data_IF_392034031171
#
_entry.id   IF_392034031171
#
_cell.length_a   1.000
_cell.length_b   1.000
_cell.length_c   1.000
_cell.angle_alpha   90.00
_cell.angle_beta   90.00
_cell.angle_gamma   90.00
#
_symmetry.space_group_name_H-M   'P 1'
#
loop_
_entity.id
_entity.type
_entity.pdbx_description
1 polymer ?
#
# COMPACT_ATOMS: atom_id res chain seq x y z
N UNK A 1 17.53 -27.34 2.81
CA UNK A 1 17.11 -26.03 3.57
C UNK A 1 17.76 -25.89 4.76
N UNK A 2 18.05 -24.89 4.88
CA UNK A 2 18.98 -25.00 6.27
C UNK A 2 18.00 -24.87 7.56
N UNK A 3 17.98 -24.95 9.05
CA UNK A 3 17.42 -24.71 10.34
C UNK A 3 17.47 -23.73 10.96
N UNK A 4 16.84 -23.01 11.23
CA UNK A 4 16.66 -21.91 12.23
C UNK A 4 15.86 -22.48 13.44
N UNK A 5 16.85 -22.31 14.42
CA UNK A 5 16.18 -22.95 16.20
C UNK A 5 15.15 -21.73 16.77
N UNK A 6 14.13 -21.65 16.86
CA UNK A 6 13.29 -20.73 17.82
C UNK A 6 13.58 -21.03 19.13
N UNK A 7 13.66 -19.48 20.05
CA UNK A 7 13.43 -19.74 21.40
C UNK A 7 12.10 -20.51 21.90
N UNK A 8 11.58 -21.68 22.82
CA UNK A 8 10.77 -22.21 23.44
C UNK A 8 9.56 -21.20 23.26
N UNK A 9 9.33 -20.02 23.85
CA UNK A 9 8.69 -18.79 24.16
C UNK A 9 8.39 -18.78 23.01
N UNK A 10 8.47 -18.43 22.10
CA UNK A 10 7.99 -18.06 20.36
C UNK A 10 7.12 -18.76 19.68
N UNK A 11 7.33 -19.98 20.19
CA UNK A 11 6.72 -20.85 19.57
C UNK A 11 4.64 -20.72 19.42
N UNK A 12 4.28 -20.00 20.89
CA UNK A 12 2.92 -20.28 20.78
C UNK A 12 2.60 -18.93 19.93
N UNK A 13 3.31 -18.00 19.81
CA UNK A 13 3.19 -16.74 18.55
C UNK A 13 3.49 -16.95 17.30
N UNK A 14 3.95 -18.11 16.69
CA UNK A 14 3.86 -18.83 15.71
C UNK A 14 3.02 -19.58 15.10
N UNK A 15 2.59 -19.79 16.42
CA UNK A 15 1.21 -20.96 16.37
C UNK A 15 -0.03 -20.37 15.93
N UNK A 16 -0.04 -18.82 16.32
CA UNK A 16 -1.52 -17.94 16.17
C UNK A 16 -1.11 -16.86 14.74
N UNK A 17 -0.19 -17.76 13.90
CA UNK A 17 0.02 -17.10 12.40
C UNK A 17 0.84 -15.78 12.92
N UNK A 18 1.39 -15.33 13.77
CA UNK A 18 2.36 -14.42 13.56
C UNK A 18 3.46 -14.77 12.54
N UNK A 19 3.47 -13.58 11.52
CA UNK A 19 4.67 -13.73 10.45
C UNK A 19 5.70 -13.63 10.24
N UNK A 20 6.23 -12.85 11.84
CA UNK A 20 7.64 -12.35 12.31
C UNK A 20 8.49 -12.84 13.22
N UNK A 21 9.42 -13.47 13.30
CA UNK A 21 10.37 -13.40 13.63
C UNK A 21 11.49 -12.71 14.36
N UNK A 22 11.55 -12.10 15.07
CA UNK A 22 12.96 -11.32 15.48
C UNK A 22 14.26 -11.79 15.96
N UNK A 23 15.12 -11.02 15.53
CA UNK A 23 16.73 -11.74 15.52
C UNK A 23 16.71 -12.02 17.11
N UNK A 24 16.39 -11.38 18.32
CA UNK A 24 16.23 -11.60 19.80
C UNK A 24 15.38 -12.46 20.23
N UNK A 25 14.52 -13.35 19.00
CA UNK A 25 13.59 -14.53 19.34
C UNK A 25 14.44 -15.88 18.88
N UNK A 26 15.42 -15.89 18.65
CA UNK A 26 15.94 -17.15 17.88
C UNK A 26 17.07 -18.10 19.15
N UNK A 27 17.43 -19.00 19.06
CA UNK A 27 18.67 -19.95 19.23
C UNK A 27 19.77 -19.90 18.51
N UNK A 28 19.23 -20.13 17.13
CA UNK A 28 20.30 -20.17 16.08
C UNK A 28 21.39 -18.88 16.38
N UNK A 29 22.71 -19.02 15.49
CA UNK A 29 23.13 -17.51 15.67
C UNK A 29 22.99 -17.34 14.25
N UNK A 30 22.24 -15.81 13.95
CA UNK A 30 21.98 -15.07 12.88
C UNK A 30 23.13 -15.22 11.96
N UNK A 31 24.16 -14.78 12.42
CA UNK A 31 25.47 -14.00 11.21
C UNK A 31 26.09 -15.75 10.31
N UNK A 32 25.18 -17.14 10.43
CA UNK A 32 25.74 -18.25 10.00
C UNK A 32 24.39 -18.04 8.56
N UNK A 33 23.34 -17.45 8.74
CA UNK A 33 22.92 -16.96 7.44
C UNK A 33 22.83 -15.97 6.56
N UNK A 34 22.11 -16.22 5.56
CA UNK A 34 22.70 -15.02 4.30
C UNK A 34 21.15 -14.11 4.07
N UNK A 35 21.32 -12.61 3.94
CA UNK A 35 20.09 -12.02 3.38
C UNK A 35 18.99 -12.68 2.25
N UNK A 36 18.13 -12.94 2.18
CA UNK A 36 17.29 -13.52 1.45
C UNK A 36 16.97 -15.05 1.95
N UNK A 37 18.00 -15.78 2.16
CA UNK A 37 17.83 -17.18 2.03
C UNK A 37 16.59 -18.17 2.75
N UNK A 38 16.08 -18.82 2.31
CA UNK A 38 14.97 -19.88 2.76
C UNK A 38 15.32 -21.07 3.63
N UNK A 39 14.80 -20.91 4.56
CA UNK A 39 15.00 -21.32 5.91
C UNK A 39 13.87 -22.19 6.62
N UNK A 40 13.61 -23.22 7.27
CA UNK A 40 12.95 -23.92 7.78
C UNK A 40 13.22 -23.30 9.28
N UNK A 41 11.83 -23.20 9.53
CA UNK A 41 11.61 -22.74 11.36
C UNK A 41 11.32 -23.99 12.31
N UNK A 42 12.00 -24.00 13.54
CA UNK A 42 12.14 -25.28 14.38
C UNK A 42 12.35 -24.50 15.75
N UNK A 43 11.37 -25.42 16.74
CA UNK A 43 12.11 -25.70 17.85
C UNK A 43 12.61 -26.65 17.99
N UNK A 44 13.63 -26.70 19.60
CA UNK A 44 14.22 -27.79 19.66
C UNK A 44 12.99 -28.78 20.64
N UNK A 45 11.78 -28.75 21.06
CA UNK A 45 11.06 -29.17 21.24
C UNK A 45 9.81 -29.83 20.56
N UNK A 46 9.25 -28.94 19.65
CA UNK A 46 7.81 -29.03 19.15
C UNK A 46 8.00 -29.31 17.44
N UNK A 47 9.11 -29.27 17.23
CA UNK A 47 9.93 -29.66 15.91
C UNK A 47 9.74 -28.56 14.80
N UNK A 48 9.19 -28.79 13.81
CA UNK A 48 9.25 -27.95 12.30
C UNK A 48 7.50 -26.88 12.70
N UNK A 49 8.17 -25.67 12.46
CA UNK A 49 7.02 -24.55 12.75
C UNK A 49 6.81 -23.52 11.61
N UNK A 50 7.45 -23.54 10.27
CA UNK A 50 7.03 -23.01 9.60
C UNK A 50 8.25 -22.74 8.68
N UNK A 51 8.00 -22.70 6.83
CA UNK A 51 9.38 -21.78 6.11
C UNK A 51 9.06 -20.31 6.22
N UNK A 52 10.34 -19.69 6.15
CA UNK A 52 10.65 -18.24 6.01
C UNK A 52 11.88 -18.07 5.07
N UNK A 53 12.20 -16.43 4.54
CA UNK A 53 13.08 -16.20 4.04
C UNK A 53 13.90 -15.20 5.82
N UNK A 54 14.96 -15.18 5.40
CA UNK A 54 15.83 -14.65 7.18
C UNK A 54 16.44 -12.87 6.05
N UNK A 55 16.73 -12.31 6.99
CA UNK A 55 17.75 -11.34 6.87
C UNK A 55 18.29 -11.05 8.14
N UNK A 56 20.09 -11.51 8.23
CA UNK A 56 21.27 -11.26 9.64
C UNK A 56 20.48 -9.53 10.07
N UNK A 57 20.72 -8.79 9.48
CA UNK A 57 21.01 -7.12 9.58
C UNK A 57 19.45 -6.78 9.80
N UNK A 58 18.26 -7.31 9.88
CA UNK A 58 17.40 -6.63 10.34
C UNK A 58 17.23 -6.82 11.63
N UNK A 59 15.75 -6.13 12.05
CA UNK A 59 15.20 -6.22 13.50
C UNK A 59 14.16 -7.53 13.79
N UNK A 60 13.48 -7.86 12.44
CA UNK A 60 12.74 -8.74 11.58
C UNK A 60 13.64 -9.71 11.13
N UNK A 61 14.31 -10.47 11.74
CA UNK A 61 14.67 -11.63 11.22
C UNK A 61 15.00 -12.60 10.11
N UNK A 62 13.25 -13.03 10.64
CA UNK A 62 12.59 -13.89 9.64
C UNK A 62 11.19 -13.79 9.20
N UNK A 63 10.64 -13.46 7.78
CA UNK A 63 9.38 -13.46 7.52
C UNK A 63 8.75 -15.04 7.17
N UNK A 64 7.80 -14.98 7.99
CA UNK A 64 7.33 -16.45 7.16
C UNK A 64 6.46 -16.59 5.93
N UNK A 65 6.62 -17.33 4.93
CA UNK A 65 6.32 -17.66 3.69
C UNK A 65 5.01 -19.00 3.76
N UNK A 66 5.44 -19.82 4.87
CA UNK A 66 4.03 -20.60 5.04
C UNK A 66 4.41 -21.18 6.14
N UNK A 67 3.40 -21.69 7.07
CA UNK A 67 3.23 -22.44 8.27
C UNK A 67 3.37 -23.80 8.26
N UNK A 68 3.13 -24.10 6.98
CA UNK A 68 3.63 -25.37 6.63
C UNK A 68 4.46 -25.66 5.81
N UNK A 69 4.55 -27.74 5.84
CA UNK A 69 5.77 -27.57 4.78
C UNK A 69 5.38 -27.22 3.62
N UNK A 70 6.19 -26.60 2.52
CA UNK A 70 5.56 -26.13 1.27
C UNK A 70 6.91 -25.86 0.58
N UNK A 71 7.04 -26.23 -0.38
CA UNK A 71 8.55 -26.00 -1.60
C UNK A 71 8.29 -24.15 -1.38
N UNK A 72 9.05 -23.54 -1.92
CA UNK A 72 9.18 -21.98 -2.19
C UNK A 72 9.30 -21.83 -3.59
N UNK A 73 8.72 -21.70 -4.88
CA UNK A 73 8.94 -21.88 -5.70
C UNK A 73 7.99 -21.20 -6.74
N UNK A 74 8.28 -21.75 -8.22
CA UNK A 74 7.50 -21.25 -9.06
C UNK A 74 5.52 -21.40 -8.99
N UNK A 75 5.42 -22.22 -8.18
CA UNK A 75 3.68 -22.89 -8.12
C UNK A 75 3.28 -22.19 -6.75
N UNK A 76 4.47 -22.27 -5.65
CA UNK A 76 4.24 -21.01 -4.33
C UNK A 76 3.43 -19.96 -4.91
N UNK A 77 4.53 -18.81 -5.19
CA UNK A 77 4.21 -17.56 -6.26
C UNK A 77 2.87 -17.60 -6.82
N UNK A 78 2.70 -18.21 -7.56
CA UNK A 78 1.65 -18.50 -8.83
C UNK A 78 0.33 -18.30 -7.92
N UNK A 79 0.28 -19.36 -6.55
CA UNK A 79 -0.79 -19.71 -6.34
C UNK A 79 -1.08 -18.25 -5.17
N UNK A 80 -0.12 -17.84 -4.57
CA UNK A 80 -0.55 -17.16 -3.48
C UNK A 80 -0.59 -15.45 -4.38
N UNK A 81 -0.54 -15.35 -5.35
CA UNK A 81 -0.35 -14.25 -6.45
C UNK A 81 -1.86 -14.52 -6.74
N UNK A 82 -2.37 -15.67 -7.21
CA UNK A 82 -3.38 -16.12 -7.74
C UNK A 82 -5.06 -15.70 -6.97
N UNK A 83 -4.24 -16.11 -5.48
CA UNK A 83 -5.08 -15.91 -4.78
C UNK A 83 -5.35 -14.75 -4.15
N UNK A 84 -4.68 -13.80 -3.76
CA UNK A 84 -4.60 -12.35 -3.74
C UNK A 84 -5.24 -11.49 -4.69
N UNK A 85 -5.25 -11.64 -5.89
CA UNK A 85 -6.19 -11.51 -7.05
C UNK A 85 -7.50 -11.86 -6.61
N UNK A 86 -7.82 -13.28 -6.36
CA UNK A 86 -9.12 -13.49 -5.97
C UNK A 86 -10.16 -12.72 -4.83
N UNK A 87 -9.15 -12.60 -4.06
CA UNK A 87 -9.53 -11.57 -2.91
C UNK A 87 -10.06 -10.66 -2.90
N UNK A 88 -9.66 -10.17 -4.20
CA UNK A 88 -10.25 -8.36 -4.74
C UNK A 88 -11.24 -8.13 -5.80
N UNK A 89 -11.61 -9.44 -6.21
CA UNK A 89 -12.29 -9.63 -6.65
C UNK A 89 -14.03 -8.79 -6.67
N UNK A 90 -14.42 -8.99 -5.66
CA UNK A 90 -15.62 -8.29 -5.38
C UNK A 90 -15.51 -6.57 -5.42
N UNK A 91 -14.40 -6.25 -5.14
CA UNK A 91 -13.98 -4.81 -5.13
C UNK A 91 -13.24 -4.45 -6.77
N UNK A 92 -12.94 -5.01 -7.18
CA UNK A 92 -12.62 -4.63 -8.69
C UNK A 92 -14.13 -5.04 -9.73
N UNK A 93 -15.03 -5.10 -8.93
CA UNK A 93 -16.58 -4.84 -9.82
C UNK A 93 -17.04 -2.73 -9.81
N UNK A 94 -16.73 -2.39 -8.86
CA UNK A 94 -16.98 -1.28 -8.28
C UNK A 94 -15.76 -0.30 -8.76
N UNK A 95 -14.85 -0.62 -9.09
CA UNK A 95 -13.07 0.33 -9.75
C UNK A 95 -12.61 -0.30 -10.04
N UNK A 96 -11.84 0.27 -11.14
CA UNK A 96 -10.51 -0.22 -11.76
C UNK A 96 -9.30 0.04 -11.48
N UNK A 97 -9.32 0.28 -9.90
CA UNK A 97 -7.70 0.39 -9.03
C UNK A 97 -8.30 -0.40 -7.48
N UNK A 98 -6.85 -1.37 -7.33
CA UNK A 98 -6.96 -1.70 -5.95
C UNK A 98 -5.84 -2.18 -5.27
N UNK A 99 -5.21 -2.37 -4.47
CA UNK A 99 -4.20 -3.10 -3.17
C UNK A 99 -4.77 -3.96 -3.79
N UNK A 100 -3.79 -4.80 -4.62
CA UNK A 100 -4.01 -6.38 -4.97
C UNK A 100 -2.92 -7.64 -4.06
N UNK A 101 -2.22 -6.98 -3.89
CA UNK A 101 -1.17 -7.39 -2.62
C UNK A 101 -0.55 -6.78 -1.48
N UNK A 102 -1.16 -6.96 -0.31
CA UNK A 102 -0.76 -6.09 0.75
C UNK A 102 -0.08 -7.24 1.72
N UNK A 103 1.61 -7.50 1.58
CA UNK A 103 2.55 -7.78 2.18
C UNK A 103 2.27 -9.61 2.68
N UNK A 104 2.27 -9.69 4.24
CA UNK A 104 2.27 -10.61 4.92
C UNK A 104 0.63 -10.78 5.30
N UNK A 105 -0.28 -9.90 4.76
CA UNK A 105 -1.45 -10.06 5.16
C UNK A 105 -2.42 -10.74 3.34
N UNK A 106 -1.17 -10.99 2.74
CA UNK A 106 -1.48 -11.95 1.59
C UNK A 106 -0.35 -13.16 0.77
N UNK A 107 0.21 -13.16 2.40
CA UNK A 107 1.19 -14.58 2.60
C UNK A 107 2.62 -14.25 1.35
N UNK A 108 2.85 -12.42 1.15
CA UNK A 108 3.76 -12.53 0.79
C UNK A 108 4.24 -11.22 1.10
N UNK A 109 5.22 -11.16 2.37
CA UNK A 109 6.00 -10.77 3.18
C UNK A 109 6.60 -9.66 1.94
N UNK A 110 6.94 -7.79 2.35
CA UNK A 110 7.82 -7.26 1.94
C UNK A 110 7.08 -7.03 0.49
N UNK A 111 5.98 -7.78 -0.48
CA UNK A 111 5.73 -7.60 -1.84
C UNK A 111 4.26 -6.19 -1.95
N UNK A 112 4.16 -5.24 -2.37
CA UNK A 112 2.92 -4.63 -2.42
C UNK A 112 2.87 -4.35 -3.90
N UNK A 113 1.40 -4.61 -4.60
CA UNK A 113 1.51 -4.61 -5.80
C UNK A 113 -0.31 -3.83 -5.41
N UNK A 114 -0.26 -2.50 -6.21
CA UNK A 114 -1.36 -1.92 -6.85
C UNK A 114 -1.15 -2.08 -8.00
N UNK A 115 -3.07 -2.22 -8.09
CA UNK A 115 -3.48 -2.55 -9.86
C UNK A 115 -3.79 -0.93 -10.02
N UNK A 116 -3.76 -0.58 -11.09
CA UNK A 116 -4.38 0.61 -12.05
C UNK A 116 -4.90 0.36 -13.43
N UNK A 117 -6.40 0.11 -13.64
CA UNK A 117 -7.03 -0.58 -14.50
C UNK A 117 -6.12 -1.75 -15.18
N UNK A 118 -5.94 -1.72 -16.16
CA UNK A 118 -5.18 -3.12 -16.99
C UNK A 118 -3.15 -3.20 -16.05
N UNK A 119 -2.73 -2.41 -15.71
CA UNK A 119 -1.49 -1.79 -14.95
C UNK A 119 -1.65 -1.99 -13.66
N UNK A 120 0.05 -2.08 -13.31
CA UNK A 120 0.78 -2.31 -11.74
C UNK A 120 1.67 -1.28 -11.31
N UNK A 121 1.66 -1.09 -10.02
CA UNK A 121 3.13 -0.72 -9.51
C UNK A 121 2.79 -1.04 -8.44
N UNK A 122 4.40 -1.73 -8.36
CA UNK A 122 4.92 -2.11 -6.98
C UNK A 122 5.74 -2.22 -5.99
N UNK A 123 5.89 -2.77 -5.12
CA UNK A 123 7.52 -2.31 -4.65
C UNK A 123 7.65 -3.84 -3.90
N UNK A 124 8.90 -4.01 -3.55
CA UNK A 124 9.44 -4.98 -3.30
C UNK A 124 10.45 -4.71 -2.06
N UNK A 125 10.12 -5.18 -0.88
CA UNK A 125 11.02 -3.65 0.13
C UNK A 125 11.40 -4.80 0.88
N UNK A 126 11.65 -6.19 0.80
CA UNK A 126 12.79 -6.76 1.49
C UNK A 126 13.41 -7.91 1.29
N UNK A 127 14.80 -8.45 1.47
CA UNK A 127 15.83 -8.80 1.16
C UNK A 127 15.44 -10.37 0.60
N UNK A 128 14.58 -10.77 1.06
CA UNK A 128 13.91 -12.48 1.06
C UNK A 128 12.63 -12.58 -0.36
N UNK A 129 12.04 -11.42 -0.52
CA UNK A 129 11.06 -11.25 -1.33
C UNK A 129 12.37 -10.81 -2.93
N UNK A 130 12.99 -9.72 -2.97
CA UNK A 130 13.77 -9.39 -4.00
C UNK A 130 14.61 -10.70 -4.76
N UNK A 131 14.69 -12.04 -3.63
CA UNK A 131 15.52 -12.90 -4.49
C UNK A 131 14.69 -13.68 -5.45
N UNK A 132 13.31 -13.03 -5.27
CA UNK A 132 12.48 -14.16 -6.30
C UNK A 132 11.34 -12.55 -7.42
N UNK A 133 12.36 -11.72 -7.15
CA UNK A 133 11.67 -10.72 -8.40
C UNK A 133 11.38 -11.26 -9.45
N UNK A 134 12.09 -11.65 -10.44
CA UNK A 134 11.93 -12.61 -11.60
C UNK A 134 10.63 -13.28 -11.66
N UNK A 135 10.50 -14.02 -10.83
CA UNK A 135 9.57 -15.24 -10.93
C UNK A 135 8.21 -14.04 -10.49
N UNK A 136 8.63 -13.22 -9.43
CA UNK A 136 6.76 -12.37 -8.95
C UNK A 136 7.26 -11.79 -10.80
N UNK A 137 7.74 -11.08 -10.71
CA UNK A 137 7.21 -10.25 -11.99
C UNK A 137 6.57 -11.37 -13.21
N UNK A 138 7.12 -12.17 -13.90
CA UNK A 138 6.79 -13.07 -14.75
C UNK A 138 5.86 -13.36 -14.36
N UNK A 139 5.26 -13.58 -13.39
CA UNK A 139 3.88 -14.33 -12.62
C UNK A 139 2.61 -13.51 -12.43
N UNK A 140 2.85 -12.65 -12.22
CA UNK A 140 2.36 -11.14 -12.47
C UNK A 140 1.62 -10.74 -13.86
N UNK A 141 3.31 -10.57 -14.62
CA UNK A 141 2.58 -10.74 -16.25
C UNK A 141 1.39 -11.47 -17.38
N UNK A 142 2.09 -12.83 -16.48
CA UNK A 142 1.25 -14.40 -17.23
C UNK A 142 -0.64 -13.95 -16.23
N UNK A 143 -0.37 -13.75 -14.85
CA UNK A 143 -1.81 -13.86 -15.00
C UNK A 143 -2.85 -12.63 -14.81
N UNK A 144 -2.00 -11.49 -14.98
CA UNK A 144 -2.60 -10.05 -15.17
C UNK A 144 -2.80 -9.16 -16.67
N UNK A 145 -1.63 -9.96 -17.76
CA UNK A 145 -1.14 -9.24 -18.77
C UNK A 145 -1.10 -7.83 -18.74
N UNK A 146 -0.21 -7.02 -17.80
CA UNK A 146 -0.63 -5.68 -17.84
C UNK A 146 -0.05 -5.12 -18.56
N UNK A 147 -0.51 -3.83 -19.03
CA UNK A 147 0.30 -2.93 -20.20
C UNK A 147 0.95 -2.47 -20.02
N UNK A 148 1.54 -1.79 -18.37
CA UNK A 148 2.89 -1.70 -17.99
C UNK A 148 3.23 -1.56 -16.55
N UNK A 149 4.29 -1.99 -15.95
CA UNK A 149 4.43 -2.20 -14.11
C UNK A 149 5.80 -0.91 -14.51
N UNK A 150 5.45 -0.59 -13.10
CA UNK A 150 6.36 0.93 -12.34
C UNK A 150 7.05 0.11 -11.10
N UNK A 151 8.00 -0.23 -10.73
CA UNK A 151 8.29 -0.18 -9.21
C UNK A 151 8.56 1.24 -8.51
N UNK A 152 7.61 1.10 -7.48
CA UNK A 152 7.81 2.36 -6.40
C UNK A 152 8.46 1.70 -5.36
N UNK A 153 9.74 1.09 -5.10
CA UNK A 153 9.77 0.57 -3.83
C UNK A 153 10.32 1.81 -3.04
N UNK A 154 9.78 1.63 -1.63
CA UNK A 154 10.30 2.40 -0.43
C UNK A 154 11.55 2.43 0.14
N UNK A 155 12.30 3.55 -0.39
CA UNK A 155 13.76 3.92 -0.13
C UNK A 155 14.19 3.29 1.17
N UNK A 156 13.32 3.93 2.65
CA UNK A 156 13.67 3.81 4.10
C UNK A 156 13.80 2.01 4.14
N UNK A 157 12.74 1.75 3.94
CA UNK A 157 12.05 -0.38 3.78
C UNK A 157 13.61 -0.77 3.27
N UNK A 158 14.08 0.01 2.07
CA UNK A 158 15.21 -0.97 1.00
C UNK A 158 16.67 -0.57 1.98
N UNK A 159 16.64 0.27 2.39
CA UNK A 159 17.72 0.45 3.20
C UNK A 159 17.95 -0.39 4.44
N UNK A 160 17.11 -0.48 5.14
CA UNK A 160 16.97 -0.96 6.42
C UNK A 160 17.02 -2.32 6.13
N UNK A 161 17.26 -3.37 4.85
CA UNK A 161 16.94 -4.81 4.53
C UNK A 161 18.67 -4.73 3.90
N UNK A 162 18.82 -3.60 3.56
CA UNK A 162 20.54 -3.90 2.71
C UNK A 162 20.44 -3.65 1.89
N UNK A 163 19.33 -3.53 0.73
CA UNK A 163 19.01 -3.35 -0.73
C UNK A 163 19.04 -1.36 -1.17
N UNK A 164 19.27 -1.31 -2.10
CA UNK A 164 19.77 -0.34 -3.27
C UNK A 164 18.41 0.37 -3.29
N UNK A 165 18.14 1.41 -3.57
CA UNK A 165 16.75 2.57 -3.97
C UNK A 165 16.41 1.93 -5.54
N UNK A 166 15.27 1.57 -5.70
CA UNK A 166 14.63 1.50 -7.03
C UNK A 166 13.50 1.83 -7.31
N UNK A 167 13.16 3.15 -8.03
CA UNK A 167 11.95 3.57 -8.54
C UNK A 167 12.16 3.56 -10.13
N UNK A 168 10.65 3.52 -11.16
CA UNK A 168 11.08 3.05 -12.44
C UNK A 168 10.01 2.21 -13.29
N UNK A 169 10.12 2.50 -14.22
CA UNK A 169 9.86 1.52 -15.44
C UNK A 169 9.83 0.32 -15.24
N UNK A 170 9.36 -0.80 -14.85
CA UNK A 170 10.30 -2.30 -15.56
C UNK A 170 9.41 -2.46 -16.90
N UNK A 171 8.19 -2.23 -17.52
CA UNK A 171 7.54 -2.89 -18.33
C UNK A 171 6.84 -1.84 -19.25
N UNK A 172 6.40 -1.69 -20.16
CA UNK A 172 5.46 -1.14 -20.64
C UNK A 172 6.24 0.38 -20.29
N UNK A 173 5.00 1.12 -21.54
CA UNK A 173 4.90 2.85 -21.17
C UNK A 173 3.59 2.83 -20.36
N UNK A 174 4.49 3.62 -19.01
CA UNK A 174 3.15 4.19 -17.82
C UNK A 174 1.96 5.64 -18.82
N UNK A 175 1.13 5.24 -18.23
CA UNK A 175 0.09 6.78 -18.78
C UNK A 175 0.50 7.61 -17.68
N UNK A 176 0.78 8.98 -17.97
CA UNK A 176 0.84 10.15 -17.15
C UNK A 176 0.08 10.36 -16.39
N UNK A 177 -1.51 10.63 -16.61
CA UNK A 177 -2.83 10.95 -15.80
C UNK A 177 -3.52 9.72 -16.13
N UNK A 178 -3.44 8.53 -15.19
CA UNK A 178 -4.33 7.36 -14.98
C UNK A 178 -5.73 8.07 -14.47
N UNK A 179 -7.28 7.37 -15.85
CA UNK A 179 -8.45 7.77 -14.50
C UNK A 179 -8.31 6.56 -13.58
N UNK A 180 -8.19 6.37 -12.38
CA UNK A 180 -8.94 5.79 -11.59
C UNK A 180 -10.73 6.14 -11.00
N UNK A 181 -11.17 5.11 -11.66
CA UNK A 181 -12.71 4.93 -11.62
C UNK A 181 -12.75 4.50 -9.94
N UNK A 182 -13.89 5.57 -9.33
CA UNK A 182 -14.11 4.53 -7.49
C UNK A 182 -15.77 5.21 -7.40
N UNK A 183 -16.48 4.39 -7.26
CA UNK A 183 -17.61 4.96 -6.70
C UNK A 183 -18.19 5.62 -7.59
N UNK A 184 -18.47 5.78 -8.70
CA UNK A 184 -18.78 7.02 -9.53
C UNK A 184 -18.18 8.03 -9.88
N UNK A 185 -17.05 8.14 -9.40
CA UNK A 185 -16.17 9.34 -8.96
C UNK A 185 -14.48 8.94 -10.16
N UNK A 186 -13.85 9.87 -10.75
CA UNK A 186 -12.91 9.55 -11.57
C UNK A 186 -11.80 10.52 -10.95
N UNK A 187 -10.52 10.05 -10.39
CA UNK A 187 -9.48 10.80 -10.46
C UNK A 187 -8.74 10.37 -11.15
N UNK A 188 -7.77 11.40 -10.90
CA UNK A 188 -6.79 11.72 -12.18
C UNK A 188 -5.31 10.84 -11.39
N UNK A 189 -4.66 10.12 -11.86
CA UNK A 189 -3.56 9.85 -11.23
C UNK A 189 -2.35 9.86 -11.50
N UNK A 190 -1.08 11.02 -11.71
CA UNK A 190 -0.23 10.44 -11.78
C UNK A 190 0.98 9.34 -11.60
N UNK A 191 0.88 8.26 -12.68
CA UNK A 191 1.69 7.42 -11.91
C UNK A 191 3.25 7.48 -11.25
N UNK A 192 3.57 8.28 -12.29
CA UNK A 192 5.10 8.63 -12.35
C UNK A 192 5.43 9.34 -10.79
N UNK A 193 4.57 10.80 -10.71
CA UNK A 193 5.15 11.26 -9.64
C UNK A 193 4.55 11.39 -8.37
N UNK A 194 3.53 10.50 -8.51
CA UNK A 194 2.67 10.25 -6.98
C UNK A 194 3.55 9.64 -6.45
N UNK A 195 3.63 10.23 -4.59
CA UNK A 195 3.92 9.32 -3.61
C UNK A 195 3.36 8.19 -3.35
N UNK A 196 4.19 7.57 -3.01
CA UNK A 196 4.04 5.74 -2.51
C UNK A 196 3.66 5.15 -4.05
N UNK A 197 2.62 4.65 -4.37
CA UNK A 197 2.44 3.98 -5.48
C UNK A 197 1.30 4.70 -6.73
N UNK A 198 0.89 5.89 -6.18
CA UNK A 198 0.00 6.22 -6.89
C UNK A 198 -0.82 7.31 -5.89
N UNK A 199 -2.17 6.64 -5.65
CA UNK A 199 -3.61 6.80 -4.92
C UNK A 199 -3.52 6.24 -3.51
N UNK A 200 -4.23 6.71 -2.53
CA UNK A 200 -4.38 6.59 -1.04
C UNK A 200 -5.40 5.39 -1.51
N UNK A 201 -5.51 4.38 -1.98
CA UNK A 201 -6.61 3.44 -1.84
C UNK A 201 -7.09 2.61 -0.78
N UNK A 202 -6.22 2.73 0.41
CA UNK A 202 -6.97 2.42 1.69
C UNK A 202 -7.48 3.32 2.59
N UNK A 203 -7.66 4.70 1.89
CA UNK A 203 -8.63 5.46 2.15
C UNK A 203 -10.26 5.57 2.17
N UNK A 204 -10.27 4.70 0.69
CA UNK A 204 -11.74 4.42 -0.14
C UNK A 204 -12.51 4.39 1.22
N UNK A 205 -12.47 3.75 1.96
CA UNK A 205 -13.82 2.96 2.76
C UNK A 205 -14.00 4.56 3.81
N UNK A 206 -12.92 4.85 4.11
CA UNK A 206 -13.30 6.53 4.75
C UNK A 206 -13.85 7.64 3.82
N UNK A 207 -13.11 7.77 3.08
CA UNK A 207 -13.99 8.39 2.13
C UNK A 207 -15.26 8.15 2.00
N UNK A 208 -15.60 6.57 1.35
CA UNK A 208 -16.97 6.80 1.57
C UNK A 208 -17.98 7.10 3.14
N UNK A 209 -17.36 6.35 4.04
CA UNK A 209 -18.12 6.63 5.22
C UNK A 209 -18.21 8.36 5.45
N UNK A 210 -17.34 9.19 5.16
CA UNK A 210 -17.46 10.54 5.49
C UNK A 210 -18.53 10.97 4.41
N UNK A 211 -18.44 10.70 3.12
CA UNK A 211 -19.49 11.19 2.33
C UNK A 211 -20.98 10.69 2.95
N UNK A 212 -21.13 9.73 3.40
CA UNK A 212 -22.23 9.29 4.30
C UNK A 212 -22.86 10.13 4.91
N UNK A 213 -22.06 11.14 6.25
CA UNK A 213 -22.61 11.60 6.65
C UNK A 213 -23.18 13.48 6.11
N UNK A 214 -22.67 13.47 5.25
CA UNK A 214 -22.95 14.65 4.24
C UNK A 214 -24.24 14.66 4.44
N UNK A 215 -24.62 16.11 4.15
CA UNK A 215 -26.26 16.48 4.08
C UNK A 215 -26.27 17.74 3.30
N UNK A 216 -27.35 17.41 2.66
CA UNK A 216 -27.73 18.26 1.34
C UNK A 216 -27.39 19.99 2.01
N UNK A 217 -26.45 20.94 0.88
CA UNK A 217 -26.41 22.52 2.15
C UNK A 217 -24.82 22.38 3.08
N UNK A 218 -24.38 21.26 3.07
CA UNK A 218 -23.41 21.50 4.32
C UNK A 218 -22.00 21.78 3.85
N UNK A 219 -21.02 22.58 4.68
CA UNK A 219 -19.96 23.00 3.82
C UNK A 219 -18.70 21.91 4.91
N UNK A 220 -17.88 21.82 3.73
CA UNK A 220 -17.05 20.96 4.84
C UNK A 220 -15.39 21.61 4.40
N UNK A 221 -14.64 21.36 5.52
CA UNK A 221 -12.71 21.60 5.27
C UNK A 221 -12.20 20.36 4.98
N UNK A 222 -11.81 19.95 4.45
CA UNK A 222 -10.60 18.93 3.79
C UNK A 222 -9.39 19.23 3.97
N UNK A 223 -8.38 19.03 5.30
CA UNK A 223 -7.19 19.40 5.71
C UNK A 223 -5.83 18.09 5.27
N UNK A 224 -5.08 18.88 4.66
CA UNK A 224 -4.31 17.57 4.29
C UNK A 224 -4.81 17.45 2.59
N UNK A 225 -5.85 17.65 2.22
CA UNK A 225 -6.60 16.87 1.55
C UNK A 225 -5.83 16.34 0.11
N UNK A 226 -4.33 16.31 -0.29
CA UNK A 226 -3.71 15.36 -1.13
C UNK A 226 -4.36 16.40 -2.58
N UNK A 227 -5.16 14.91 -3.35
CA UNK A 227 -6.08 15.20 -4.08
C UNK A 227 -6.97 15.29 -4.71
N UNK A 228 -7.47 15.98 -3.51
CA UNK A 228 -8.49 16.16 -3.21
C UNK A 228 -9.71 15.18 -2.62
N UNK A 229 -9.40 14.03 -2.28
CA UNK A 229 -10.30 12.39 -2.31
C UNK A 229 -11.00 12.56 -1.40
N UNK A 230 -11.15 13.25 -0.17
CA UNK A 230 -12.60 13.20 0.94
C UNK A 230 -13.68 14.61 0.49
N UNK A 231 -12.92 15.66 0.28
CA UNK A 231 -14.00 16.93 -0.30
C UNK A 231 -14.63 16.27 -1.77
N UNK A 232 -14.37 15.86 -2.85
CA UNK A 232 -15.31 15.51 -4.01
C UNK A 232 -15.97 14.67 -3.75
N UNK A 233 -15.64 13.46 -2.45
CA UNK A 233 -17.12 12.41 -2.31
C UNK A 233 -17.71 13.67 -1.16
N UNK A 234 -17.34 14.66 -0.42
CA UNK A 234 -18.33 15.08 0.23
C UNK A 234 -19.19 16.36 -0.93
N UNK A 235 -18.89 16.80 -1.95
CA UNK A 235 -19.30 17.57 -3.03
C UNK A 235 -20.29 16.57 -3.72
N UNK A 236 -19.78 15.56 -4.01
CA UNK A 236 -20.88 14.53 -4.80
C UNK A 236 -21.90 13.98 -3.99
N UNK A 237 -21.82 14.20 -2.69
CA UNK A 237 -23.13 13.77 -1.84
C UNK A 237 -23.95 14.98 -1.38
N UNK A 238 -23.68 16.55 -2.13
CA UNK A 238 -24.74 17.30 -1.68
C UNK A 238 -24.53 18.22 -0.96
N UNK A 239 -22.67 18.28 -0.39
CA UNK A 239 -22.04 19.36 0.37
C UNK A 239 -22.06 20.54 -0.61
N UNK A 240 -22.28 21.92 -0.34
CA UNK A 240 -22.73 22.91 -0.98
C UNK A 240 -21.16 23.48 -1.34
N UNK A 241 -20.16 23.37 -0.50
CA UNK A 241 -18.72 23.99 -0.80
C UNK A 241 -17.79 22.94 0.01
N UNK A 242 -17.01 23.01 -0.38
CA UNK A 242 -15.69 21.90 0.31
C UNK A 242 -14.50 22.62 -0.38
N UNK A 243 -13.81 23.33 1.36
CA UNK A 243 -12.80 24.09 1.81
C UNK A 243 -11.28 22.86 1.92
N UNK A 244 -10.00 23.09 0.72
CA UNK A 244 -9.33 22.36 -0.17
C UNK A 244 -8.14 22.99 1.06
N UNK A 245 -7.25 21.99 1.80
CA UNK A 245 -6.16 22.97 1.89
C UNK A 245 -5.03 21.73 1.89
N UNK A 246 -3.87 22.00 1.20
CA UNK A 246 -3.09 21.58 1.24
C UNK A 246 -1.61 22.33 1.25
N UNK A 247 -0.38 21.99 1.90
CA UNK A 247 1.17 22.58 1.54
C UNK A 247 1.28 22.40 0.06
N UNK A 248 1.07 21.04 -0.61
CA UNK A 248 1.27 21.21 -1.81
C UNK A 248 1.35 22.14 -2.89
N UNK A 249 1.49 22.72 -4.00
CA UNK A 249 0.99 23.11 -5.15
C UNK A 249 0.48 21.98 -6.06
N UNK A 250 0.95 21.36 -6.13
CA UNK A 250 1.28 19.98 -7.25
C UNK A 250 -0.37 19.51 -6.46
N UNK A 251 -0.20 19.13 -5.45
CA UNK A 251 -1.54 18.27 -4.38
C UNK A 251 -3.06 19.68 -4.60
N UNK A 252 -3.12 20.46 -4.66
CA UNK A 252 -4.02 21.33 -4.79
C UNK A 252 -4.34 21.72 -6.33
N UNK A 253 -3.73 21.25 -7.57
CA UNK A 253 -3.59 21.61 -8.96
C UNK A 253 -3.92 20.28 -9.52
N UNK A 254 -3.90 18.84 -8.71
CA UNK A 254 -4.12 17.64 -8.92
C UNK A 254 -6.29 17.96 -8.27
N UNK A 255 -5.94 18.27 -7.40
CA UNK A 255 -7.30 18.67 -6.96
C UNK A 255 -8.43 19.26 -7.54
N UNK A 256 -7.53 20.44 -8.27
CA UNK A 256 -8.82 21.10 -9.00
C UNK A 256 -8.88 20.41 -10.15
N UNK A 257 -8.22 19.60 -11.16
CA UNK A 257 -8.12 19.21 -12.30
C UNK A 257 -9.03 17.37 -11.76
N UNK A 258 -9.09 17.15 -10.57
CA UNK A 258 -9.96 16.29 -10.04
C UNK A 258 -11.48 16.67 -9.79
N UNK A 259 -11.63 18.00 -9.46
CA UNK A 259 -13.02 18.20 -9.60
C UNK A 259 -13.37 19.03 -10.98
N UNK A 260 -12.91 19.02 -11.69
CA UNK A 260 -12.93 19.19 -13.16
C UNK A 260 -13.43 18.03 -13.86
N UNK A 261 -12.87 17.16 -13.56
CA UNK A 261 -13.25 15.78 -14.08
C UNK A 261 -14.33 15.27 -13.77
N UNK A 262 -14.82 15.73 -12.71
CA UNK A 262 -16.30 14.67 -12.09
C UNK A 262 -17.58 16.20 -12.13
N UNK A 263 -17.34 16.84 -12.72
CA UNK A 263 -17.85 18.36 -13.25
C UNK A 263 -18.60 19.19 -11.84
N UNK A 264 -17.87 19.05 -11.00
CA UNK A 264 -17.71 19.57 -9.97
C UNK A 264 -16.73 21.32 -9.33
N UNK A 265 -17.09 21.66 -9.07
CA UNK A 265 -17.26 22.85 -8.35
C UNK A 265 -16.77 22.97 -7.10
N UNK A 266 -15.87 24.06 -6.47
CA UNK A 266 -15.13 24.30 -5.37
C UNK A 266 -14.32 25.71 -5.80
N UNK A 267 -14.92 26.81 -5.06
CA UNK A 267 -13.86 28.11 -5.48
C UNK A 267 -12.56 28.16 -4.04
N UNK A 268 -12.51 27.76 -2.97
CA UNK A 268 -11.87 27.49 -1.49
C UNK A 268 -10.70 26.05 -2.05
N UNK A 269 -9.79 26.61 -2.71
CA UNK A 269 -8.29 25.85 -2.78
C UNK A 269 -7.23 26.95 -2.50
N UNK A 270 -6.61 26.11 -1.17
CA UNK A 270 -5.09 26.81 -0.62
C UNK A 270 -4.03 26.39 -0.67
N UNK A 271 -3.27 26.45 -0.99
CA UNK A 271 -1.74 26.21 -0.97
C UNK A 271 -0.94 26.63 0.36
N UNK A 272 -1.36 25.68 1.32
CA UNK A 272 -0.56 26.41 2.55
C UNK A 272 -0.78 25.39 3.58
N UNK A 273 0.26 25.48 5.14
CA UNK A 273 0.59 24.98 5.64
C UNK A 273 -1.00 24.87 6.82
N UNK A 274 -1.54 23.73 6.94
CA UNK A 274 -3.09 23.46 7.68
C UNK A 274 -2.89 24.60 9.02
N UNK A 275 -1.58 24.64 9.72
CA UNK A 275 -1.98 25.04 10.98
C UNK A 275 -1.79 26.34 10.76
N UNK A 276 -1.29 27.47 9.92
CA UNK A 276 -1.40 28.83 9.43
C UNK A 276 -2.85 29.26 9.25
N UNK A 277 -3.03 27.90 8.17
CA UNK A 277 -4.72 28.50 7.68
C UNK A 277 -5.72 28.05 8.60
N UNK A 278 -5.56 27.17 9.63
CA UNK A 278 -6.46 27.31 10.85
C UNK A 278 -6.34 28.34 11.88
N UNK A 279 -5.44 29.22 12.21
CA UNK A 279 -5.44 30.44 13.02
C UNK A 279 -5.73 31.47 12.19
N UNK A 280 -6.15 31.54 11.03
CA UNK A 280 -6.57 32.75 9.98
C UNK A 280 -7.86 32.71 9.72
N UNK A 281 -8.53 31.38 9.92
CA UNK A 281 -9.98 31.28 9.89
C UNK A 281 -10.53 31.02 11.15
N UNK A 282 -9.71 30.97 12.41
CA UNK A 282 -9.99 31.17 13.67
C UNK A 282 -11.05 31.83 14.40
N UNK A 283 -12.42 31.45 14.38
CA UNK A 283 -13.77 32.33 14.91
C UNK A 283 -14.22 33.12 13.72
N UNK A 284 -14.00 32.78 12.56
CA UNK A 284 -14.59 33.60 10.95
C UNK A 284 -15.49 32.67 10.27
N UNK A 285 -14.97 31.40 10.43
CA UNK A 285 -15.94 30.32 9.98
C UNK A 285 -16.19 28.94 10.75
N UNK A 286 -17.48 28.59 10.31
CA UNK A 286 -17.88 27.36 10.99
C UNK A 286 -18.22 26.12 10.22
N UNK A 287 -17.60 24.74 9.95
CA UNK A 287 -17.94 23.88 8.82
C UNK A 287 -18.81 22.89 9.79
N UNK A 288 -19.63 22.39 8.65
CA UNK A 288 -20.78 20.71 9.24
C UNK A 288 -19.85 19.51 9.64
N UNK A 289 -18.46 19.92 8.84
CA UNK A 289 -17.44 18.66 8.60
C UNK A 289 -15.85 19.13 8.64
N UNK A 290 -15.07 18.68 9.27
CA UNK A 290 -13.62 18.75 9.18
C UNK A 290 -13.06 16.99 9.20
N UNK A 291 -12.44 17.36 7.73
CA UNK A 291 -11.90 16.08 7.79
C UNK A 291 -9.86 16.37 7.84
N UNK A 292 -9.53 15.61 8.79
CA UNK A 292 -8.49 15.44 8.81
C UNK A 292 -7.57 14.44 8.62
N UNK A 293 -6.51 14.16 7.37
CA UNK A 293 -5.80 13.20 6.97
C UNK A 293 -4.03 13.72 6.94
N UNK A 294 -3.72 13.63 8.18
CA UNK A 294 -2.45 14.25 7.94
C UNK A 294 -0.86 13.18 8.04
N UNK A 295 0.53 13.89 7.01
CA UNK A 295 1.15 12.51 7.12
C UNK A 295 1.79 12.04 8.36
N UNK A 296 1.84 10.77 8.64
CA UNK A 296 2.31 10.37 10.06
C UNK A 296 3.24 10.84 10.51
#
# INVERSE_FOLDING_TARGET
MNKVYLKHSVVPKIRRFTPWVYANEIDSNKDEFQSGEIVALFSKKDGFLGTAYVNPKCAIFARILSFGKEEIGKKFFHNRIKNAIKKREALLKTTNSVRLIHSEADFLPGLIVDKYGDSLAIQINTAGMEVFRELILSTLKHLLNPSWIVEKSDENSREIEGLESRNGTLFGTPVQNFELSENELTFLVDIEDAQKTGFYLDQRKNRNLCASYIKEGNTVLDLCCNAGGFGIYALKSGAKECVFVDVSESAIAQTKANLERNELVSESLHVKDVFTFLKEQKYKNTFDMVIIDPPS
#
